data_IF_257315975711
#
_entry.id   IF_257315975711
#
_cell.length_a   1.000
_cell.length_b   1.000
_cell.length_c   1.000
_cell.angle_alpha   90.00
_cell.angle_beta   90.00
_cell.angle_gamma   90.00
#
_symmetry.space_group_name_H-M   'P 1'
#
loop_
_entity.id
_entity.type
_entity.pdbx_description
1 polymer ?
#
# COMPACT_ATOMS: atom_id res chain seq x y z
N UNK A 1 -9.65 -12.27 2.33
CA UNK A 1 -10.39 -11.69 0.95
C UNK A 1 -8.85 -10.76 0.51
N UNK A 2 -8.72 -11.36 -0.33
CA UNK A 2 -7.49 -10.65 -1.08
C UNK A 2 -8.46 -9.81 -2.38
N UNK A 3 -7.89 -8.88 -2.73
CA UNK A 3 -8.76 -7.94 -3.73
C UNK A 3 -7.61 -8.13 -4.56
N UNK A 4 -6.39 -8.93 -5.17
CA UNK A 4 -5.53 -8.78 -6.44
C UNK A 4 -5.03 -7.55 -7.00
N UNK A 5 -5.55 -6.39 -6.12
CA UNK A 5 -5.22 -5.10 -6.71
C UNK A 5 -3.60 -5.15 -6.38
N UNK A 6 -2.76 -4.51 -7.71
CA UNK A 6 -1.44 -4.55 -7.73
C UNK A 6 -0.99 -2.87 -7.94
N UNK A 7 -0.36 -2.86 -6.06
CA UNK A 7 -0.25 -1.24 -6.15
C UNK A 7 1.24 -1.21 -5.49
N UNK A 8 2.17 -0.23 -6.49
CA UNK A 8 3.32 0.20 -6.88
C UNK A 8 3.52 0.63 -5.19
N UNK A 9 4.57 0.02 -4.63
CA UNK A 9 5.36 1.07 -3.18
C UNK A 9 6.94 0.93 -3.75
N UNK A 10 7.40 1.78 -2.77
CA UNK A 10 8.60 1.40 -2.51
C UNK A 10 9.33 0.66 -2.16
N UNK A 11 10.56 0.57 -2.13
CA UNK A 11 11.79 -0.54 -1.45
C UNK A 11 11.48 -0.31 0.05
N UNK A 12 11.19 -0.10 0.94
CA UNK A 12 11.72 0.16 2.00
C UNK A 12 10.36 -0.50 2.55
N UNK A 13 9.40 -0.59 1.66
CA UNK A 13 8.08 -1.43 2.58
C UNK A 13 8.24 -2.88 2.29
N UNK A 14 8.02 -3.21 3.43
CA UNK A 14 8.06 -4.79 3.78
C UNK A 14 6.70 -5.73 4.25
N UNK A 15 6.53 -6.85 3.75
CA UNK A 15 5.16 -7.87 4.26
C UNK A 15 4.82 -7.39 5.23
N UNK A 16 3.27 -6.94 5.64
CA UNK A 16 2.77 -6.92 7.07
C UNK A 16 2.71 -5.46 7.49
N UNK A 17 3.46 -4.34 6.35
CA UNK A 17 2.99 -3.10 6.87
C UNK A 17 1.57 -2.43 6.32
N UNK A 18 1.50 -1.60 7.09
CA UNK A 18 0.15 -0.99 7.00
C UNK A 18 0.04 0.48 6.03
N UNK A 19 -0.18 0.28 5.17
CA UNK A 19 0.13 1.09 3.79
C UNK A 19 -1.17 2.30 3.73
N UNK A 20 -1.66 3.18 3.37
CA UNK A 20 -2.54 3.96 3.09
C UNK A 20 -2.61 4.18 1.54
N UNK A 21 -3.44 3.89 0.49
CA UNK A 21 -3.32 3.61 -1.01
C UNK A 21 -4.82 4.47 -1.47
N UNK A 22 -4.37 5.42 -2.41
CA UNK A 22 -5.37 5.84 -3.23
C UNK A 22 -6.66 5.14 -3.45
N UNK A 23 -7.74 4.94 -3.47
CA UNK A 23 -8.75 4.01 -4.44
C UNK A 23 -9.09 4.44 -5.86
N UNK A 24 -9.04 5.63 -6.10
CA UNK A 24 -8.98 6.23 -7.05
C UNK A 24 -7.76 5.98 -8.02
N UNK A 25 -6.73 6.50 -7.61
CA UNK A 25 -5.58 5.98 -8.73
C UNK A 25 -4.86 5.41 -8.91
N UNK A 26 -5.11 4.25 -7.06
CA UNK A 26 -4.22 2.78 -6.79
C UNK A 26 -3.17 3.52 -6.57
N UNK A 27 -2.35 4.46 -6.08
CA UNK A 27 -1.34 5.25 -5.81
C UNK A 27 -1.00 4.75 -4.39
N UNK A 28 0.18 4.41 -3.94
CA UNK A 28 0.65 4.93 -2.53
C UNK A 28 0.45 5.96 -2.64
N UNK A 29 0.32 6.42 -0.63
CA UNK A 29 -0.04 7.56 0.00
C UNK A 29 0.88 7.55 0.73
N UNK A 30 1.15 6.81 1.92
CA UNK A 30 1.96 7.28 2.81
C UNK A 30 2.10 5.62 3.90
N UNK A 31 2.60 5.41 4.45
CA UNK A 31 3.41 4.66 6.07
C UNK A 31 2.79 4.87 7.07
N UNK A 32 1.37 3.77 7.41
CA UNK A 32 1.43 4.11 9.07
C UNK A 32 2.23 3.35 9.65
N UNK A 33 2.57 3.92 10.69
CA UNK A 33 3.62 3.14 11.74
C UNK A 33 2.80 2.98 13.02
N UNK A 34 2.17 1.91 13.29
CA UNK A 34 1.38 1.32 14.56
C UNK A 34 2.47 2.09 15.80
#
# INVERSE_FOLDING_TARGET
MDTGAEVRVPLFINNGDWIKVDTRSGDYTERIKK
#
